data_IF_374094345009
#
_entry.id   IF_374094345009
#
_cell.length_a   1.000
_cell.length_b   1.000
_cell.length_c   1.000
_cell.angle_alpha   90.00
_cell.angle_beta   90.00
_cell.angle_gamma   90.00
#
_symmetry.space_group_name_H-M   'P 1'
#
loop_
_entity.id
_entity.type
_entity.pdbx_description
1 polymer ?
#
# COMPACT_ATOMS: atom_id res chain seq x y z
N UNK A 1 21.61 -12.60 1.98
CA UNK A 1 20.26 -12.99 1.81
C UNK A 1 19.27 -12.36 2.51
N UNK A 2 19.46 -11.97 3.99
CA UNK A 2 18.98 -11.53 5.14
C UNK A 2 18.14 -10.18 4.60
N UNK A 3 19.07 -9.28 4.09
CA UNK A 3 18.33 -7.85 3.53
C UNK A 3 16.85 -8.00 2.84
N UNK A 4 17.57 -8.91 1.93
CA UNK A 4 16.06 -9.04 0.55
C UNK A 4 14.62 -9.14 1.44
N UNK A 5 14.74 -10.44 2.01
CA UNK A 5 13.80 -11.36 2.94
C UNK A 5 12.91 -10.19 3.62
N UNK A 6 13.90 -9.23 4.52
CA UNK A 6 12.92 -8.78 5.66
C UNK A 6 12.36 -7.49 4.77
N UNK A 7 12.92 -6.73 3.35
CA UNK A 7 12.53 -5.95 3.03
C UNK A 7 10.78 -6.74 1.93
N UNK A 8 10.90 -7.80 1.89
CA UNK A 8 10.29 -8.14 1.11
C UNK A 8 8.86 -8.44 2.40
N UNK A 9 8.93 -8.40 3.92
CA UNK A 9 8.39 -8.73 4.78
C UNK A 9 7.50 -7.87 5.10
N UNK A 10 8.44 -6.70 5.37
CA UNK A 10 7.95 -5.14 5.40
C UNK A 10 7.06 -4.74 4.44
N UNK A 11 7.09 -5.02 2.87
CA UNK A 11 6.09 -4.47 2.30
C UNK A 11 5.07 -5.42 2.66
N UNK A 12 4.98 -6.63 2.60
CA UNK A 12 3.89 -7.40 2.75
C UNK A 12 2.84 -7.18 4.10
N UNK A 13 3.42 -6.69 4.88
CA UNK A 13 2.97 -6.15 6.47
C UNK A 13 2.46 -4.67 5.95
N UNK A 14 3.11 -3.56 4.88
CA UNK A 14 2.46 -2.72 4.45
C UNK A 14 0.90 -3.53 3.93
N UNK A 15 0.98 -4.01 3.04
CA UNK A 15 -0.07 -4.57 2.17
C UNK A 15 -1.05 -5.09 2.95
N UNK A 16 -0.65 -6.17 4.04
CA UNK A 16 -1.78 -6.52 4.93
C UNK A 16 -2.77 -5.24 5.87
N UNK A 17 -2.07 -4.61 5.98
CA UNK A 17 -2.11 -3.51 6.86
C UNK A 17 -3.93 -2.44 5.88
N UNK A 18 -3.39 -2.05 4.72
CA UNK A 18 -3.63 -1.46 3.66
C UNK A 18 -5.04 -2.36 3.96
N UNK A 19 -5.05 -3.75 3.97
CA UNK A 19 -6.47 -4.45 3.45
C UNK A 19 -7.06 -4.45 4.59
N UNK A 20 -6.62 -4.33 5.59
CA UNK A 20 -7.28 -4.62 7.05
C UNK A 20 -8.02 -2.99 7.16
N UNK A 21 -7.27 -2.16 6.80
CA UNK A 21 -7.92 -0.43 6.76
C UNK A 21 -8.97 -0.03 5.71
N UNK A 22 -9.19 -0.72 4.63
CA UNK A 22 -9.98 -1.03 3.72
C UNK A 22 -11.41 -1.51 4.24
N UNK A 23 -10.64 -3.04 4.59
CA UNK A 23 -12.35 -3.55 5.03
C UNK A 23 -13.10 -2.91 6.29
N UNK A 24 -11.91 -2.22 7.15
CA UNK A 24 -12.42 -1.94 8.50
C UNK A 24 -13.29 -0.53 7.94
N UNK A 25 -13.08 0.02 6.96
CA UNK A 25 -13.49 1.51 6.39
C UNK A 25 -14.89 0.89 5.75
N UNK A 26 -15.32 -0.24 4.73
CA UNK A 26 -16.41 -0.78 4.14
C UNK A 26 -17.23 -1.51 5.52
N UNK A 27 -16.60 -1.72 6.30
CA UNK A 27 -17.85 -2.03 7.82
C UNK A 27 -18.47 -1.29 8.28
N UNK A 28 -17.35 -0.12 8.55
CA UNK A 28 -18.09 0.92 9.40
C UNK A 28 -18.79 2.26 8.50
N UNK A 29 -18.97 1.73 7.71
CA UNK A 29 -19.34 3.05 6.47
C UNK A 29 -21.15 3.21 6.41
N UNK A 30 -21.22 2.19 7.44
CA UNK A 30 -22.86 2.65 7.67
C UNK A 30 -23.69 2.10 8.87
N UNK A 31 -22.49 2.33 9.85
CA UNK A 31 -22.62 2.53 11.27
C UNK A 31 -21.76 3.51 12.09
N UNK A 32 -20.45 3.73 11.97
CA UNK A 32 -19.73 5.08 12.22
C UNK A 32 -19.59 5.38 10.89
N UNK A 33 -19.66 6.56 10.60
CA UNK A 33 -19.27 6.95 8.85
C UNK A 33 -17.78 7.95 9.21
N UNK A 34 -17.69 8.69 10.97
CA UNK A 34 -16.31 9.31 11.04
C UNK A 34 -15.37 8.17 11.07
N UNK A 35 -15.42 6.73 11.44
CA UNK A 35 -14.64 5.84 11.49
C UNK A 35 -14.12 5.50 10.47
N UNK A 36 -15.04 5.29 9.97
CA UNK A 36 -15.06 5.16 8.26
C UNK A 36 -13.90 5.57 7.48
N UNK A 37 -14.34 6.94 7.56
CA UNK A 37 -13.46 7.93 6.74
C UNK A 37 -12.12 8.21 7.40
N UNK A 38 -12.21 7.97 8.54
CA UNK A 38 -10.54 8.08 9.08
C UNK A 38 -9.50 6.65 8.58
N UNK A 39 -10.12 5.45 8.35
CA UNK A 39 -10.00 4.15 8.20
C UNK A 39 -9.33 4.30 7.09
N UNK A 40 -10.43 4.82 5.77
CA UNK A 40 -10.26 4.95 4.70
C UNK A 40 -8.82 6.03 4.04
N UNK A 41 -8.96 6.89 4.98
CA UNK A 41 -7.65 7.69 4.92
C UNK A 41 -6.86 7.44 5.17
N UNK A 42 -6.60 6.74 6.39
CA UNK A 42 -5.50 5.55 6.13
C UNK A 42 -4.74 5.22 5.20
N UNK A 43 -6.00 3.90 4.99
CA UNK A 43 -5.66 2.88 4.17
C UNK A 43 -4.90 4.12 2.31
N UNK A 44 -5.68 5.29 2.30
CA UNK A 44 -4.86 5.82 1.17
C UNK A 44 -3.29 6.41 1.07
N UNK A 45 -3.01 7.16 2.50
CA UNK A 45 -1.58 7.43 3.03
C UNK A 45 -0.69 5.61 3.23
N UNK A 46 -1.66 4.24 3.00
CA UNK A 46 -0.88 3.57 3.06
C UNK A 46 -0.48 3.04 1.73
N UNK A 47 -1.42 3.08 0.55
CA UNK A 47 -1.45 2.93 -0.63
C UNK A 47 -0.28 3.47 -1.46
N UNK A 48 0.08 4.58 -0.59
CA UNK A 48 0.67 6.17 -1.86
C UNK A 48 2.07 5.38 -1.14
N UNK A 49 2.53 4.83 -0.07
CA UNK A 49 3.68 4.62 0.29
C UNK A 49 3.93 3.30 -0.51
N UNK A 50 3.27 2.28 -0.20
CA UNK A 50 3.21 1.09 -1.26
C UNK A 50 3.53 1.53 -2.54
N UNK A 51 2.99 2.68 -3.27
CA UNK A 51 3.05 2.97 -4.71
C UNK A 51 4.43 3.60 -4.73
N UNK A 52 5.26 4.56 -3.86
CA UNK A 52 6.14 5.17 -3.88
C UNK A 52 7.42 4.01 -3.65
N UNK A 53 7.24 2.79 -2.86
CA UNK A 53 8.10 2.01 -2.65
C UNK A 53 8.32 0.91 -4.12
N UNK A 54 7.07 0.50 -4.82
CA UNK A 54 7.25 0.22 -5.91
C UNK A 54 8.06 0.74 -6.81
N UNK A 55 7.77 2.24 -7.09
CA UNK A 55 8.47 2.95 -8.55
C UNK A 55 10.16 3.43 -7.80
N UNK A 56 10.62 3.44 -6.60
CA UNK A 56 11.70 3.09 -6.70
C UNK A 56 12.48 1.73 -6.83
N UNK A 57 11.85 0.71 -6.58
CA UNK A 57 12.50 -0.62 -6.97
C UNK A 57 11.91 -0.76 -8.18
N UNK A 58 11.65 0.06 -9.14
CA UNK A 58 11.40 -0.21 -10.56
C UNK A 58 12.71 -0.79 -11.67
N UNK A 59 14.08 -0.50 -11.12
CA UNK A 59 15.07 -0.09 -11.78
C UNK A 59 14.84 1.09 -12.66
N UNK A 60 16.37 0.96 -13.42
CA UNK A 60 16.53 2.01 -14.36
C UNK A 60 15.21 0.90 -15.60
N UNK A 61 14.52 2.34 -16.28
CA UNK A 61 13.40 2.32 -17.10
C UNK A 61 14.64 2.00 -18.57
N UNK A 62 14.51 0.97 -19.03
CA UNK A 62 15.21 0.77 -20.36
C UNK A 62 14.02 1.86 -21.68
N UNK A 63 14.96 2.36 -22.02
CA UNK A 63 14.50 3.53 -22.83
C UNK A 63 13.56 2.66 -24.04
N UNK A 64 12.17 2.93 -24.32
CA UNK A 64 11.47 2.40 -25.04
C UNK A 64 12.18 2.66 -26.59
N UNK A 65 12.34 1.85 -26.88
CA UNK A 65 12.90 1.63 -28.24
C UNK A 65 11.92 2.08 -29.54
N UNK A 66 11.17 2.98 -29.81
CA UNK A 66 10.33 3.21 -31.04
C UNK A 66 10.84 2.55 -32.43
N UNK A 67 10.19 1.51 -32.40
CA UNK A 67 10.82 1.09 -34.18
C UNK A 67 10.02 1.50 -35.30
#
# INVERSE_FOLDING_TARGET
MVKISKFIEDQNKLSNRYKQLIEEAYNLRQTDHALSDISEYKAIQLLHKINRLRYLNRGPQQPISLN
#
